data_IF_772233252207
#
_entry.id   IF_772233252207
#
_cell.length_a   1.000
_cell.length_b   1.000
_cell.length_c   1.000
_cell.angle_alpha   90.00
_cell.angle_beta   90.00
_cell.angle_gamma   90.00
#
_symmetry.space_group_name_H-M   'P 1'
#
loop_
_entity.id
_entity.type
_entity.pdbx_description
1 polymer ?
#
# COMPACT_ATOMS: atom_id res chain seq x y z
N UNK A 1 14.39 49.80 -31.53
CA UNK A 1 14.99 48.92 -30.88
C UNK A 1 16.27 48.50 -31.14
N UNK A 2 17.29 47.99 -29.78
CA UNK A 2 18.59 47.42 -30.18
C UNK A 2 17.80 46.19 -30.54
N UNK A 3 18.68 45.41 -31.28
CA UNK A 3 19.14 43.98 -31.45
C UNK A 3 20.11 43.82 -30.96
N UNK A 4 20.46 42.50 -30.13
CA UNK A 4 21.64 42.17 -29.53
C UNK A 4 22.14 41.00 -30.56
N UNK A 5 23.38 41.45 -31.63
CA UNK A 5 23.56 39.72 -32.13
C UNK A 5 25.27 39.90 -31.20
N UNK A 6 25.42 38.70 -31.62
CA UNK A 6 26.58 38.09 -30.46
C UNK A 6 26.67 38.60 -29.10
N UNK A 7 25.30 39.25 -28.57
CA UNK A 7 26.08 39.86 -27.60
C UNK A 7 25.60 41.19 -27.43
N UNK A 8 25.92 41.70 -28.74
CA UNK A 8 26.15 43.54 -28.51
C UNK A 8 24.70 43.93 -29.16
N UNK A 9 24.60 45.04 -28.60
CA UNK A 9 23.85 45.76 -29.18
C UNK A 9 23.66 46.69 -30.20
N UNK A 10 23.06 46.33 -31.23
CA UNK A 10 22.50 47.46 -32.34
C UNK A 10 21.07 47.73 -31.91
N UNK A 11 21.71 49.28 -32.70
CA UNK A 11 20.63 50.10 -33.09
C UNK A 11 19.96 49.87 -34.29
N UNK A 12 18.74 50.17 -34.22
CA UNK A 12 18.01 49.88 -35.78
C UNK A 12 17.20 51.36 -35.82
N UNK A 13 17.51 51.44 -37.58
CA UNK A 13 16.89 53.00 -37.74
C UNK A 13 15.51 53.24 -37.12
N UNK A 14 14.48 52.13 -36.98
CA UNK A 14 13.50 52.31 -35.99
C UNK A 14 13.67 52.52 -34.34
N UNK A 15 13.00 53.21 -33.95
CA UNK A 15 13.36 53.49 -32.55
C UNK A 15 12.93 52.10 -31.66
N UNK A 16 12.43 50.77 -31.97
CA UNK A 16 12.75 50.21 -31.13
C UNK A 16 13.79 48.88 -30.90
N UNK A 17 13.80 48.47 -29.91
CA UNK A 17 14.88 47.99 -29.05
C UNK A 17 14.63 46.49 -29.12
N UNK A 18 15.29 45.45 -29.73
CA UNK A 18 14.72 44.25 -30.05
C UNK A 18 16.10 43.39 -29.29
N UNK A 19 16.03 42.56 -28.14
CA UNK A 19 16.71 41.94 -27.47
C UNK A 19 16.76 40.69 -28.48
N UNK A 20 17.74 39.71 -28.36
CA UNK A 20 17.82 38.67 -28.58
C UNK A 20 17.16 37.48 -27.92
N UNK A 21 16.95 36.44 -27.92
CA UNK A 21 16.47 35.20 -27.45
C UNK A 21 17.85 35.29 -26.09
N UNK A 22 17.07 34.88 -24.97
CA UNK A 22 18.31 34.66 -24.08
C UNK A 22 18.88 33.46 -24.06
N UNK A 23 19.70 33.41 -24.30
CA UNK A 23 20.58 32.27 -24.44
C UNK A 23 21.04 31.67 -22.83
N UNK A 24 20.93 30.68 -22.49
CA UNK A 24 21.41 29.52 -20.83
C UNK A 24 22.67 28.57 -21.49
N UNK A 25 23.96 29.13 -21.09
CA UNK A 25 24.56 27.93 -21.24
C UNK A 25 24.74 27.19 -20.19
N UNK A 26 25.05 25.88 -20.47
CA UNK A 26 25.12 25.31 -18.57
C UNK A 26 26.71 24.55 -19.19
N UNK A 27 27.19 24.32 -17.69
CA UNK A 27 28.57 24.30 -17.95
C UNK A 27 28.48 23.04 -16.52
N UNK A 28 29.00 21.90 -17.02
CA UNK A 28 28.98 20.92 -16.03
C UNK A 28 30.68 20.20 -15.79
N UNK A 29 30.46 20.31 -14.05
CA UNK A 29 31.61 20.02 -13.62
C UNK A 29 31.47 18.81 -12.87
N UNK A 30 32.48 17.80 -12.90
CA UNK A 30 33.14 16.59 -12.14
C UNK A 30 33.80 16.81 -10.90
N UNK A 31 33.12 16.28 -9.23
CA UNK A 31 33.80 16.41 -8.55
C UNK A 31 34.97 15.34 -8.68
N UNK A 32 36.15 15.71 -8.51
CA UNK A 32 37.21 14.64 -8.49
C UNK A 32 37.73 13.87 -7.35
N UNK A 33 37.89 12.81 -6.88
CA UNK A 33 38.37 12.57 -5.20
C UNK A 33 39.31 13.46 -4.70
N UNK A 34 40.17 14.12 -5.16
CA UNK A 34 40.87 14.97 -4.63
C UNK A 34 40.22 16.70 -4.33
N UNK A 35 39.01 16.78 -4.18
CA UNK A 35 37.84 17.96 -3.69
C UNK A 35 37.98 18.64 -5.47
N UNK A 36 38.88 18.65 -6.19
CA UNK A 36 38.54 19.70 -7.02
C UNK A 36 37.58 19.51 -8.36
N UNK A 37 37.01 20.36 -8.87
CA UNK A 37 35.81 20.24 -9.86
C UNK A 37 36.61 20.03 -11.05
N UNK A 38 36.51 19.72 -11.91
CA UNK A 38 36.59 19.20 -13.79
C UNK A 38 35.37 19.57 -14.56
N UNK A 39 36.28 20.49 -15.65
CA UNK A 39 34.69 21.18 -16.53
C UNK A 39 34.72 19.65 -17.56
N UNK A 40 33.91 19.79 -17.99
CA UNK A 40 33.22 18.64 -19.08
C UNK A 40 32.96 19.19 -20.48
N UNK A 41 33.67 19.59 -21.07
CA UNK A 41 33.15 20.61 -22.22
C UNK A 41 32.78 19.73 -23.42
N UNK A 42 33.05 18.24 -22.78
CA UNK A 42 31.66 17.61 -24.22
C UNK A 42 30.89 16.74 -23.30
N UNK A 43 30.12 16.79 -22.63
CA UNK A 43 28.97 16.09 -22.03
C UNK A 43 28.50 14.68 -22.58
N UNK A 44 28.09 14.85 -23.88
CA UNK A 44 27.53 13.51 -24.64
C UNK A 44 28.65 12.73 -25.43
N UNK A 45 29.89 12.86 -24.84
CA UNK A 45 30.90 12.05 -25.30
C UNK A 45 31.72 11.48 -24.38
N UNK A 46 31.44 12.19 -22.64
CA UNK A 46 32.48 11.47 -21.86
C UNK A 46 30.90 10.82 -20.99
N UNK A 47 29.69 11.42 -21.01
CA UNK A 47 28.22 10.58 -20.17
C UNK A 47 28.25 9.92 -21.10
N UNK A 48 27.55 8.44 -20.26
CA UNK A 48 26.45 7.35 -21.20
C UNK A 48 25.22 7.95 -20.71
N UNK A 49 24.11 7.51 -21.67
CA UNK A 49 23.08 7.94 -22.15
C UNK A 49 22.01 7.97 -20.67
N UNK A 50 22.48 7.01 -20.16
CA UNK A 50 21.47 7.09 -18.44
C UNK A 50 22.40 8.63 -17.35
N UNK A 51 23.50 8.85 -17.76
CA UNK A 51 24.18 10.00 -16.91
C UNK A 51 23.59 11.36 -17.62
N UNK A 52 23.20 11.11 -18.42
CA UNK A 52 22.81 12.50 -19.11
C UNK A 52 21.68 12.40 -19.42
N UNK A 53 20.81 11.64 -19.55
CA UNK A 53 19.14 11.05 -19.10
C UNK A 53 18.75 11.94 -17.68
N UNK A 54 19.91 11.88 -16.35
CA UNK A 54 19.89 11.86 -15.27
C UNK A 54 19.83 13.21 -14.69
N UNK A 55 20.60 13.96 -15.26
CA UNK A 55 21.26 15.61 -15.47
C UNK A 55 20.08 16.11 -16.03
N UNK A 56 19.19 15.68 -17.27
CA UNK A 56 18.47 16.17 -17.78
C UNK A 56 17.10 16.74 -16.45
N UNK A 57 16.79 15.62 -16.25
CA UNK A 57 16.06 15.28 -15.41
C UNK A 57 16.04 16.47 -13.93
N UNK A 58 17.25 16.04 -14.10
CA UNK A 58 17.74 16.99 -12.42
C UNK A 58 17.12 18.64 -12.92
N UNK A 59 17.91 18.89 -13.77
CA UNK A 59 17.72 20.14 -14.20
C UNK A 59 16.35 20.51 -14.65
N UNK A 60 15.49 19.51 -15.38
CA UNK A 60 13.80 19.87 -15.48
C UNK A 60 13.60 19.73 -14.05
N UNK A 61 13.39 19.09 -13.30
CA UNK A 61 12.84 19.18 -12.10
C UNK A 61 13.37 19.99 -10.99
N UNK A 62 14.49 20.61 -10.78
CA UNK A 62 14.65 22.00 -10.37
C UNK A 62 14.05 23.29 -10.74
N UNK A 63 13.69 23.36 -11.97
CA UNK A 63 13.28 24.24 -12.66
C UNK A 63 11.48 24.37 -12.16
N UNK A 64 11.18 23.53 -11.81
CA UNK A 64 9.73 23.01 -11.29
C UNK A 64 9.61 23.76 -10.12
N UNK A 65 10.50 23.77 -8.86
CA UNK A 65 10.93 23.81 -7.68
C UNK A 65 11.11 26.09 -7.75
N UNK A 66 11.03 26.15 -9.13
CA UNK A 66 11.60 28.09 -9.30
C UNK A 66 10.21 28.53 -9.96
N UNK A 67 8.83 28.17 -10.09
CA UNK A 67 7.57 28.59 -10.36
C UNK A 67 6.51 28.46 -9.32
N UNK A 68 5.73 29.71 -8.97
CA UNK A 68 4.96 29.98 -8.35
C UNK A 68 3.96 28.80 -8.33
N UNK A 69 3.24 28.65 -7.29
CA UNK A 69 2.11 27.65 -7.29
C UNK A 69 0.98 28.15 -8.16
N UNK A 70 0.54 27.81 -9.05
CA UNK A 70 -0.64 28.15 -9.87
C UNK A 70 -1.33 26.80 -10.00
N UNK A 71 -2.57 27.14 -9.98
CA UNK A 71 -3.87 25.79 -10.04
C UNK A 71 -3.57 25.59 -11.75
N UNK A 72 -3.40 23.92 -11.28
CA UNK A 72 -4.00 23.00 -12.84
C UNK A 72 -2.46 22.99 -13.20
N UNK A 73 -1.60 22.77 -12.81
CA UNK A 73 -0.33 22.12 -13.06
C UNK A 73 -0.70 20.84 -13.38
N UNK A 74 0.31 20.50 -14.58
CA UNK A 74 0.60 18.88 -14.79
C UNK A 74 2.00 19.07 -15.04
N UNK A 75 2.53 17.49 -15.15
CA UNK A 75 4.03 17.43 -15.09
C UNK A 75 3.69 15.76 -16.09
N UNK A 76 3.86 15.60 -17.45
CA UNK A 76 4.21 14.62 -18.44
C UNK A 76 5.01 13.97 -18.61
N UNK A 77 5.73 12.80 -18.06
CA UNK A 77 6.88 12.29 -18.79
C UNK A 77 6.36 11.08 -19.07
N UNK A 78 6.67 11.04 -20.76
CA UNK A 78 7.14 10.37 -21.61
C UNK A 78 8.03 9.22 -21.68
N UNK A 79 8.19 8.10 -21.53
CA UNK A 79 9.42 6.77 -21.32
C UNK A 79 10.93 7.07 -21.34
N UNK A 80 10.88 8.67 -20.18
CA UNK A 80 12.29 8.87 -20.18
C UNK A 80 12.82 8.67 -19.26
N UNK A 81 12.63 7.76 -18.59
CA UNK A 81 12.89 6.54 -17.33
C UNK A 81 13.92 5.27 -18.15
N UNK A 82 13.52 5.39 -19.03
CA UNK A 82 13.66 3.50 -19.85
C UNK A 82 15.76 3.53 -19.53
N UNK A 83 16.43 4.68 -19.67
CA UNK A 83 17.63 4.55 -20.01
C UNK A 83 18.59 4.16 -18.22
N UNK A 84 17.41 4.44 -17.22
CA UNK A 84 17.89 4.65 -16.09
C UNK A 84 18.08 3.18 -15.66
N UNK A 85 18.97 2.76 -14.96
CA UNK A 85 18.68 1.57 -13.84
C UNK A 85 17.48 1.78 -12.91
N UNK A 86 17.21 0.76 -12.02
CA UNK A 86 16.39 0.74 -11.02
C UNK A 86 16.53 1.49 -9.86
N UNK A 87 17.99 1.49 -9.41
CA UNK A 87 17.69 2.21 -8.35
C UNK A 87 17.78 3.91 -8.90
N UNK A 88 18.34 4.49 -9.95
CA UNK A 88 17.90 5.87 -10.08
C UNK A 88 16.48 6.05 -10.44
N UNK A 89 15.70 4.64 -11.17
CA UNK A 89 14.44 5.08 -11.79
C UNK A 89 13.64 5.18 -10.04
N UNK A 90 13.88 4.37 -8.94
CA UNK A 90 13.67 4.45 -7.78
C UNK A 90 13.80 5.74 -7.07
N UNK A 91 14.72 6.43 -7.18
CA UNK A 91 14.80 8.04 -6.87
C UNK A 91 13.96 8.73 -7.13
N UNK A 92 13.90 8.93 -8.63
CA UNK A 92 12.75 9.60 -9.60
C UNK A 92 11.10 9.32 -8.82
N UNK A 93 10.98 7.91 -8.92
CA UNK A 93 9.91 8.00 -8.44
C UNK A 93 9.32 8.39 -7.12
N UNK A 94 10.19 7.99 -5.73
CA UNK A 94 10.21 9.33 -4.61
C UNK A 94 9.81 10.64 -4.91
N UNK A 95 10.87 10.99 -5.84
CA UNK A 95 10.29 12.41 -6.31
C UNK A 95 9.50 12.92 -6.42
N UNK A 96 8.89 11.61 -7.43
CA UNK A 96 7.71 12.05 -8.03
C UNK A 96 6.10 12.19 -6.85
N UNK A 97 6.07 11.20 -5.97
CA UNK A 97 5.76 11.04 -4.95
C UNK A 97 5.76 12.07 -4.00
N UNK A 98 6.75 13.15 -3.96
CA UNK A 98 6.82 14.16 -2.92
C UNK A 98 6.20 14.91 -3.85
N UNK A 99 5.83 15.22 -4.85
CA UNK A 99 5.88 16.62 -5.75
C UNK A 99 4.29 15.96 -5.71
N UNK A 100 3.92 15.24 -5.72
CA UNK A 100 2.34 14.78 -6.08
C UNK A 100 0.94 15.47 -5.61
N UNK A 101 1.33 16.19 -4.69
CA UNK A 101 0.28 17.11 -4.14
C UNK A 101 0.28 18.25 -4.59
N UNK A 102 1.46 18.91 -5.72
CA UNK A 102 1.37 19.99 -6.29
C UNK A 102 1.20 19.65 -7.73
N UNK A 103 1.45 18.60 -8.39
CA UNK A 103 0.91 18.24 -10.05
C UNK A 103 0.25 16.99 -10.10
N UNK A 104 -0.20 17.27 -11.08
CA UNK A 104 -1.29 16.28 -11.67
C UNK A 104 -0.46 15.52 -12.90
N UNK A 105 0.35 14.47 -12.12
CA UNK A 105 1.58 13.53 -12.89
C UNK A 105 0.97 12.59 -13.89
N UNK A 106 1.10 12.73 -14.78
CA UNK A 106 1.44 11.88 -15.85
C UNK A 106 2.52 10.50 -16.14
N UNK A 107 2.46 9.65 -16.35
CA UNK A 107 3.32 9.13 -16.46
C UNK A 107 3.59 7.75 -17.65
N UNK A 108 4.23 8.07 -18.37
CA UNK A 108 3.65 7.26 -19.94
C UNK A 108 4.89 6.11 -19.65
N UNK A 109 4.85 4.69 -19.87
CA UNK A 109 5.99 3.74 -19.78
C UNK A 109 5.86 2.50 -20.92
N UNK A 110 6.61 2.20 -22.12
CA UNK A 110 6.45 0.51 -22.04
C UNK A 110 7.13 -0.33 -21.32
N UNK A 111 7.84 0.14 -20.38
CA UNK A 111 8.86 -0.47 -19.24
C UNK A 111 7.49 -1.44 -18.46
N UNK A 112 7.19 -2.78 -18.96
CA UNK A 112 6.20 -3.39 -17.80
C UNK A 112 6.52 -3.46 -16.53
N UNK A 113 7.91 -3.73 -16.36
CA UNK A 113 8.42 -4.02 -14.95
C UNK A 113 8.49 -2.49 -13.92
N UNK A 114 8.66 -1.89 -14.89
CA UNK A 114 8.74 -0.23 -14.29
C UNK A 114 7.18 0.13 -13.90
N UNK A 115 6.32 -0.34 -14.85
CA UNK A 115 4.54 0.05 -14.34
C UNK A 115 4.29 -0.61 -13.12
N UNK A 116 4.66 -1.89 -13.20
CA UNK A 116 4.08 -2.72 -12.03
C UNK A 116 5.40 -2.27 -10.60
N UNK A 117 6.36 -1.71 -10.83
CA UNK A 117 7.52 -2.08 -10.05
C UNK A 117 6.35 0.13 -8.78
N UNK A 118 5.97 0.51 -9.80
CA UNK A 118 5.25 2.07 -10.02
C UNK A 118 3.74 1.50 -9.03
N UNK A 119 2.94 0.82 -9.69
CA UNK A 119 1.69 0.37 -8.82
C UNK A 119 2.28 0.01 -7.36
N UNK A 120 3.16 -0.85 -6.92
CA UNK A 120 3.58 -1.26 -6.10
C UNK A 120 3.69 -0.37 -4.74
N UNK A 121 4.59 0.61 -5.64
CA UNK A 121 5.25 1.75 -4.76
C UNK A 121 4.32 3.18 -4.19
N UNK A 122 2.97 2.84 -5.10
CA UNK A 122 1.66 3.83 -4.68
C UNK A 122 0.68 3.16 -4.45
N UNK A 123 0.78 1.52 -4.15
CA UNK A 123 -0.43 0.94 -3.26
C UNK A 123 -0.85 1.24 -1.92
N UNK A 124 0.24 2.27 -1.27
CA UNK A 124 -0.69 2.80 0.12
C UNK A 124 -1.11 4.16 -0.36
N UNK A 125 -1.26 4.32 -1.12
CA UNK A 125 -2.33 5.95 -1.71
C UNK A 125 -3.52 5.37 -2.53
N UNK A 126 -3.88 3.95 -2.60
CA UNK A 126 -5.22 3.99 -3.10
C UNK A 126 -6.13 4.95 -3.93
N UNK A 127 -6.30 5.11 -4.89
CA UNK A 127 -7.32 6.25 -4.90
C UNK A 127 -6.80 7.00 -5.49
N UNK A 128 -5.70 7.23 -5.60
CA UNK A 128 -4.83 9.29 -5.67
C UNK A 128 -4.10 8.79 -7.32
N UNK A 129 -3.76 7.30 -7.51
CA UNK A 129 -3.45 6.63 -9.18
C UNK A 129 -4.06 6.15 -9.59
N UNK A 130 -4.25 6.53 -11.21
CA UNK A 130 -5.23 5.66 -12.14
C UNK A 130 -4.42 5.22 -13.14
N UNK A 131 -4.30 3.83 -13.35
CA UNK A 131 -3.35 3.23 -14.17
C UNK A 131 -3.99 2.26 -15.11
N UNK A 132 -3.83 2.73 -16.39
CA UNK A 132 -4.28 2.38 -17.60
C UNK A 132 -3.43 1.95 -18.74
N UNK A 133 -3.44 0.62 -18.90
CA UNK A 133 -2.61 -0.14 -20.33
C UNK A 133 -3.40 0.10 -21.97
N UNK A 134 -2.33 0.69 -22.82
CA UNK A 134 -2.87 0.98 -23.70
C UNK A 134 -2.21 0.08 -24.96
N UNK A 135 -3.08 -0.82 -25.83
CA UNK A 135 -3.33 -1.60 -27.05
C UNK A 135 -3.76 -1.36 -27.81
N UNK A 136 -2.89 -2.00 -28.88
CA UNK A 136 -3.69 -2.01 -30.35
C UNK A 136 -4.04 -3.13 -30.70
N UNK A 137 -5.35 -2.44 -31.29
CA UNK A 137 -6.46 -3.79 -32.31
C UNK A 137 -5.51 -4.34 -33.54
N UNK A 138 -5.93 -5.51 -34.04
CA UNK A 138 -5.37 -6.10 -35.42
C UNK A 138 -5.81 -4.92 -36.51
N UNK A 139 -6.32 -4.14 -36.77
CA UNK A 139 -7.05 -3.12 -37.09
C UNK A 139 -6.24 -1.95 -36.70
N UNK A 140 -5.17 -1.59 -36.21
CA UNK A 140 -4.29 -0.17 -35.98
C UNK A 140 -5.16 0.64 -35.03
N UNK A 141 -6.64 0.45 -34.46
CA UNK A 141 -6.75 0.99 -33.77
C UNK A 141 -6.27 0.94 -32.10
N UNK A 142 -6.31 2.36 -31.60
CA UNK A 142 -5.40 1.90 -30.10
C UNK A 142 -6.97 2.04 -29.08
N UNK A 143 -6.93 1.10 -28.27
CA UNK A 143 -8.06 1.17 -27.32
C UNK A 143 -6.88 1.08 -25.50
N UNK A 144 -7.96 2.01 -24.63
CA UNK A 144 -7.34 1.97 -23.07
C UNK A 144 -8.09 1.12 -22.56
N UNK A 145 -7.35 -0.06 -22.03
CA UNK A 145 -7.73 -0.73 -20.70
C UNK A 145 -7.76 -0.12 -19.43
N UNK A 146 -8.54 -0.29 -18.76
CA UNK A 146 -7.63 0.21 -16.90
C UNK A 146 -7.33 -1.48 -16.53
N UNK A 147 -6.30 -0.81 -16.21
CA UNK A 147 -5.47 -2.00 -15.50
C UNK A 147 -6.30 -2.91 -14.49
N UNK A 148 -7.04 -3.20 -14.83
CA UNK A 148 -8.29 -3.78 -13.93
C UNK A 148 -7.79 -4.80 -13.16
N UNK A 149 -7.73 -4.91 -11.79
CA UNK A 149 -7.41 -5.60 -10.82
C UNK A 149 -8.28 -7.20 -11.34
N UNK A 150 -7.63 -8.43 -10.75
CA UNK A 150 -8.32 -9.97 -10.88
C UNK A 150 -9.44 -10.23 -10.86
N UNK A 151 -10.28 -9.30 -10.13
CA UNK A 151 -11.96 -8.96 -10.39
C UNK A 151 -12.23 -8.93 -11.36
N UNK A 152 -12.09 -7.42 -11.45
CA UNK A 152 -12.51 -6.41 -13.03
C UNK A 152 -11.73 -7.53 -14.07
N UNK A 153 -11.04 -7.74 -14.55
CA UNK A 153 -10.37 -9.31 -15.26
C UNK A 153 -11.57 -9.70 -15.48
N UNK A 154 -11.69 -10.98 -14.76
CA UNK A 154 -12.53 -11.84 -14.29
C UNK A 154 -13.61 -11.60 -15.40
N UNK A 155 -15.07 -10.43 -14.54
CA UNK A 155 -15.89 -10.34 -14.93
C UNK A 155 -15.90 -9.60 -16.70
N UNK A 156 -15.23 -9.24 -16.69
CA UNK A 156 -14.71 -9.09 -18.42
C UNK A 156 -14.96 -10.46 -19.06
N UNK A 157 -14.26 -11.26 -18.63
CA UNK A 157 -14.42 -12.50 -19.07
C UNK A 157 -15.94 -13.40 -19.57
N UNK A 158 -16.11 -13.24 -17.86
CA UNK A 158 -17.45 -13.70 -17.56
C UNK A 158 -18.45 -12.97 -18.94
N UNK A 159 -18.24 -11.92 -18.91
CA UNK A 159 -19.10 -11.41 -20.03
C UNK A 159 -18.82 -11.77 -21.59
N UNK A 160 -17.61 -12.51 -21.42
CA UNK A 160 -17.79 -12.88 -22.92
C UNK A 160 -17.75 -14.81 -23.38
N UNK A 161 -18.36 -15.03 -21.63
CA UNK A 161 -18.53 -16.19 -22.06
C UNK A 161 -17.23 -17.40 -21.52
N UNK A 162 -16.04 -16.94 -21.48
CA UNK A 162 -14.81 -17.58 -21.37
C UNK A 162 -14.76 -17.51 -19.73
N UNK A 163 -15.70 -18.99 -19.42
CA UNK A 163 -15.37 -19.35 -17.99
C UNK A 163 -14.09 -19.54 -17.14
N UNK A 164 -13.29 -20.13 -18.12
CA UNK A 164 -12.21 -21.07 -17.17
C UNK A 164 -11.19 -20.05 -17.64
N UNK A 165 -11.23 -19.50 -18.29
CA UNK A 165 -10.24 -17.93 -18.35
C UNK A 165 -10.34 -17.02 -17.12
N UNK A 166 -11.87 -16.91 -16.92
CA UNK A 166 -12.58 -16.16 -15.96
C UNK A 166 -12.23 -16.66 -14.32
N UNK A 167 -12.46 -17.98 -14.30
CA UNK A 167 -12.02 -18.93 -13.52
C UNK A 167 -10.64 -18.72 -12.62
N UNK A 168 -9.83 -18.48 -13.54
CA UNK A 168 -8.40 -18.57 -13.41
C UNK A 168 -7.94 -17.34 -12.62
N UNK A 169 -8.44 -15.88 -13.29
CA UNK A 169 -8.18 -14.52 -12.92
C UNK A 169 -9.10 -14.65 -11.15
N UNK A 170 -10.03 -15.37 -10.86
CA UNK A 170 -10.88 -15.60 -9.90
C UNK A 170 -9.79 -16.14 -8.78
N UNK A 171 -8.82 -17.44 -9.57
CA UNK A 171 -8.29 -17.55 -8.35
C UNK A 171 -7.19 -16.87 -8.05
N UNK A 172 -6.33 -16.35 -9.01
CA UNK A 172 -5.41 -15.01 -8.84
C UNK A 172 -5.81 -13.93 -7.86
N UNK A 173 -7.02 -13.57 -7.59
CA UNK A 173 -7.89 -12.69 -7.16
C UNK A 173 -8.01 -13.12 -5.74
N UNK A 174 -8.67 -14.84 -5.23
CA UNK A 174 -8.92 -15.00 -3.85
C UNK A 174 -7.26 -15.22 -3.20
N UNK A 175 -6.04 -15.81 -4.42
CA UNK A 175 -5.13 -16.02 -3.33
C UNK A 175 -4.23 -14.70 -3.17
N UNK A 176 -4.49 -13.25 -4.03
CA UNK A 176 -4.15 -12.07 -3.12
C UNK A 176 -5.03 -11.48 -2.34
N UNK A 177 -6.20 -11.82 -2.36
CA UNK A 177 -6.77 -10.99 -1.36
C UNK A 177 -6.55 -11.34 0.42
N UNK A 178 -6.11 -13.02 0.14
CA UNK A 178 -6.40 -14.17 1.10
C UNK A 178 -4.73 -13.40 1.93
N UNK A 179 -4.12 -13.13 1.09
CA UNK A 179 -2.72 -12.95 1.48
C UNK A 179 -2.53 -11.35 1.90
N UNK A 180 -3.22 -10.50 1.43
CA UNK A 180 -3.80 -9.04 2.09
C UNK A 180 -4.31 -8.90 3.08
N UNK A 181 -5.54 -10.20 3.52
CA UNK A 181 -5.63 -10.28 4.70
C UNK A 181 -4.93 -10.96 5.61
N UNK A 182 -3.96 -11.60 5.65
CA UNK A 182 -3.82 -12.63 6.27
C UNK A 182 -2.33 -11.49 6.72
N UNK A 183 -1.51 -11.39 8.18
CA UNK A 183 -0.16 -11.33 8.26
C UNK A 183 0.91 -12.26 7.55
N UNK A 184 1.97 -11.92 7.56
CA UNK A 184 3.27 -12.41 6.48
C UNK A 184 3.14 -14.06 7.35
N UNK A 185 2.98 -14.20 8.47
CA UNK A 185 3.62 -15.18 9.50
C UNK A 185 2.13 -16.36 9.20
N UNK A 186 0.76 -16.08 8.88
CA UNK A 186 -0.14 -16.83 9.09
C UNK A 186 -0.42 -16.76 7.14
N UNK A 187 0.72 -16.99 6.00
CA UNK A 187 1.05 -16.91 4.76
C UNK A 187 1.97 -18.07 4.72
N UNK A 188 2.22 -18.71 6.04
CA UNK A 188 3.26 -19.54 5.76
C UNK A 188 2.85 -21.02 6.64
N UNK A 189 3.77 -21.87 6.08
CA UNK A 189 3.30 -23.11 6.70
C UNK A 189 4.29 -23.26 7.82
N UNK A 190 4.37 -24.72 8.76
CA UNK A 190 5.13 -24.56 9.87
C UNK A 190 6.74 -25.02 9.32
N UNK A 191 6.81 -25.34 8.18
CA UNK A 191 8.42 -25.41 7.69
C UNK A 191 8.71 -23.90 6.83
N UNK A 192 8.20 -22.95 6.97
CA UNK A 192 8.48 -21.70 6.33
C UNK A 192 8.30 -21.84 4.81
N UNK A 193 7.51 -22.69 4.31
CA UNK A 193 6.76 -22.67 2.99
C UNK A 193 5.70 -21.81 2.96
N UNK A 194 5.45 -21.43 1.34
CA UNK A 194 4.18 -20.45 1.26
C UNK A 194 3.02 -21.81 1.54
N UNK A 195 1.84 -21.28 1.75
CA UNK A 195 0.73 -22.05 1.93
C UNK A 195 -0.03 -21.75 0.24
N UNK A 196 -0.54 -22.80 -0.22
CA UNK A 196 -1.58 -22.86 -1.56
C UNK A 196 -2.89 -22.33 -1.20
N UNK A 197 -3.90 -22.19 -2.14
CA UNK A 197 -4.87 -21.31 -2.00
C UNK A 197 -5.49 -22.25 -0.61
N UNK A 198 -5.74 -23.22 -0.16
CA UNK A 198 -6.21 -24.11 0.64
C UNK A 198 -5.74 -23.80 1.97
N UNK A 199 -4.81 -23.44 2.08
CA UNK A 199 -4.15 -23.14 3.52
C UNK A 199 -4.45 -21.86 3.64
N UNK A 200 -4.55 -21.08 2.82
CA UNK A 200 -4.88 -19.48 3.21
C UNK A 200 -5.74 -19.17 3.46
N UNK A 201 -7.07 -20.20 2.71
CA UNK A 201 -8.35 -20.05 3.17
C UNK A 201 -8.75 -19.95 4.45
N UNK A 202 -8.17 -21.46 4.90
CA UNK A 202 -8.41 -21.79 6.19
C UNK A 202 -7.41 -21.07 7.29
N UNK A 203 -6.54 -20.70 7.11
CA UNK A 203 -5.71 -19.43 8.03
C UNK A 203 -6.68 -18.05 7.92
N UNK A 204 -7.40 -17.87 7.24
CA UNK A 204 -7.94 -16.27 7.08
C UNK A 204 -9.56 -17.16 7.75
N UNK A 205 -10.17 -18.08 7.88
CA UNK A 205 -11.16 -18.21 8.35
C UNK A 205 -10.80 -18.72 10.30
N UNK A 206 -10.07 -19.34 10.18
CA UNK A 206 -9.34 -19.13 11.76
C UNK A 206 -8.86 -18.12 12.52
N UNK A 207 -8.16 -16.93 11.38
CA UNK A 207 -7.71 -15.58 11.43
C UNK A 207 -8.89 -14.82 12.12
N UNK A 208 -9.71 -15.22 11.39
CA UNK A 208 -10.84 -13.96 11.65
C UNK A 208 -11.89 -14.38 12.91
N UNK A 209 -11.91 -15.95 12.64
CA UNK A 209 -12.46 -16.72 13.99
C UNK A 209 -11.95 -16.14 15.12
N UNK A 210 -10.26 -16.23 15.14
CA UNK A 210 -9.79 -16.22 16.52
C UNK A 210 -9.58 -14.51 17.00
N UNK A 211 -9.92 -13.67 15.82
CA UNK A 211 -9.79 -11.81 15.93
C UNK A 211 -11.22 -11.63 16.68
N UNK A 212 -12.46 -12.58 16.85
CA UNK A 212 -13.63 -12.45 16.91
C UNK A 212 -14.62 -11.71 15.68
N UNK A 213 -14.12 -11.93 14.82
CA UNK A 213 -15.11 -11.84 13.46
C UNK A 213 -16.33 -12.57 13.92
N UNK A 214 -17.85 -12.35 14.37
CA UNK A 214 -18.77 -13.18 14.02
C UNK A 214 -19.16 -13.68 12.82
N UNK A 215 -19.02 -13.19 11.44
CA UNK A 215 -19.62 -14.29 10.38
C UNK A 215 -18.10 -14.12 9.67
N UNK A 216 -17.85 -15.14 9.53
CA UNK A 216 -16.98 -16.26 8.63
C UNK A 216 -17.33 -16.61 7.29
N UNK A 217 -18.99 -16.56 7.72
CA UNK A 217 -19.49 -16.80 6.07
C UNK A 217 -18.83 -16.67 4.47
N UNK A 218 -18.50 -15.69 4.49
CA UNK A 218 -17.13 -16.07 2.82
C UNK A 218 -15.74 -16.82 3.15
N UNK A 219 -15.84 -17.47 4.13
CA UNK A 219 -14.20 -17.80 4.05
C UNK A 219 -14.97 -19.38 3.62
N UNK A 220 -15.94 -19.96 4.08
CA UNK A 220 -16.87 -20.88 4.07
C UNK A 220 -17.29 -21.30 2.52
N UNK A 221 -17.56 -20.28 2.10
CA UNK A 221 -18.33 -19.95 0.66
C UNK A 221 -16.75 -20.39 -0.30
N UNK A 222 -16.05 -19.32 0.10
CA UNK A 222 -14.70 -19.82 -0.42
C UNK A 222 -13.67 -20.74 -0.73
N UNK A 223 -14.15 -21.39 0.37
CA UNK A 223 -13.29 -22.76 0.72
C UNK A 223 -14.00 -23.90 -0.67
N UNK A 224 -15.37 -23.68 -0.54
CA UNK A 224 -16.38 -24.40 -1.43
C UNK A 224 -15.85 -24.10 -2.98
N UNK A 225 -15.80 -22.80 -3.29
CA UNK A 225 -15.74 -22.60 -4.68
C UNK A 225 -13.79 -22.34 -4.54
N UNK A 226 -13.40 -22.88 -4.26
CA UNK A 226 -11.85 -23.49 -4.63
C UNK A 226 -12.10 -24.70 -4.41
N UNK A 227 -13.01 -25.47 -4.44
CA UNK A 227 -13.25 -27.28 -4.57
C UNK A 227 -13.87 -27.06 -5.96
N UNK A 228 -14.57 -26.55 -6.48
CA UNK A 228 -15.37 -26.20 -7.65
C UNK A 228 -14.83 -25.91 -8.84
N UNK A 229 -14.40 -24.31 -8.82
CA UNK A 229 -13.73 -23.54 -9.59
C UNK A 229 -12.49 -23.16 -9.52
N UNK A 230 -11.82 -22.70 -8.48
CA UNK A 230 -10.82 -21.94 -8.66
C UNK A 230 -9.62 -23.36 -8.73
N UNK A 231 -9.73 -24.17 -8.33
CA UNK A 231 -8.87 -24.93 -8.11
C UNK A 231 -8.65 -26.10 -9.52
N UNK A 232 -10.29 -26.40 -10.27
CA UNK A 232 -10.18 -26.96 -11.42
C UNK A 232 -9.84 -25.48 -12.72
N UNK A 233 -9.85 -24.59 -12.34
CA UNK A 233 -9.61 -23.66 -13.45
C UNK A 233 -7.93 -23.57 -13.27
N UNK A 234 -7.11 -24.05 -13.10
CA UNK A 234 -5.47 -24.22 -12.61
C UNK A 234 -4.85 -25.31 -13.11
N UNK A 235 -5.85 -26.53 -13.21
CA UNK A 235 -5.22 -28.10 -13.74
C UNK A 235 -5.93 -28.17 -14.73
N UNK A 236 -5.67 -28.98 -15.36
CA UNK A 236 -6.09 -29.42 -17.22
C UNK A 236 -7.39 -30.31 -16.85
N UNK A 237 -8.00 -30.01 -15.86
CA UNK A 237 -9.38 -31.22 -15.74
C UNK A 237 -10.61 -30.89 -16.51
N UNK A 238 -10.23 -31.82 -17.83
CA UNK A 238 -11.60 -31.86 -18.52
C UNK A 238 -13.12 -31.76 -17.99
N UNK A 239 -13.11 -32.89 -16.82
CA UNK A 239 -14.33 -33.22 -16.26
C UNK A 239 -15.16 -32.43 -15.40
N UNK A 240 -14.79 -31.02 -15.30
CA UNK A 240 -15.37 -30.03 -14.38
C UNK A 240 -16.09 -28.89 -15.36
N UNK A 241 -16.78 -28.67 -15.75
CA UNK A 241 -17.92 -27.53 -16.74
C UNK A 241 -18.21 -26.95 -16.12
N UNK A 242 -18.03 -25.73 -15.69
CA UNK A 242 -18.15 -24.84 -15.22
C UNK A 242 -19.37 -23.75 -15.96
N UNK A 243 -20.13 -23.77 -14.64
CA UNK A 243 -21.89 -22.70 -15.13
C UNK A 243 -21.50 -21.57 -15.32
N UNK A 244 -21.77 -20.56 -15.79
CA UNK A 244 -21.94 -19.11 -15.49
C UNK A 244 -22.52 -19.17 -14.21
N UNK A 245 -23.61 -19.51 -13.43
CA UNK A 245 -23.91 -18.84 -12.76
C UNK A 245 -23.09 -18.98 -11.43
N UNK A 246 -22.26 -19.97 -11.04
CA UNK A 246 -20.90 -20.39 -10.55
C UNK A 246 -20.48 -19.73 -10.15
N UNK A 247 -19.66 -19.30 -11.42
CA UNK A 247 -18.87 -18.19 -11.55
C UNK A 247 -18.83 -16.91 -11.13
N UNK A 248 -20.04 -16.71 -11.73
CA UNK A 248 -20.69 -15.28 -10.97
C UNK A 248 -21.03 -15.04 -9.55
N UNK A 249 -20.92 -16.03 -9.20
CA UNK A 249 -21.35 -16.13 -7.59
C UNK A 249 -20.36 -16.22 -6.40
N UNK A 250 -19.15 -16.79 -7.24
CA UNK A 250 -17.47 -16.65 -6.64
C UNK A 250 -16.84 -15.22 -6.66
N UNK A 251 -17.34 -14.87 -8.03
CA UNK A 251 -17.01 -13.29 -8.28
C UNK A 251 -17.26 -12.21 -7.48
N UNK A 252 -19.15 -12.53 -7.13
CA UNK A 252 -19.71 -11.68 -5.90
C UNK A 252 -18.95 -12.34 -4.23
N UNK A 253 -18.76 -13.18 -4.16
CA UNK A 253 -18.06 -13.65 -2.40
C UNK A 253 -16.67 -12.89 -2.56
N UNK A 254 -15.85 -13.15 -3.90
CA UNK A 254 -14.90 -12.24 -4.40
C UNK A 254 -14.73 -10.95 -3.77
N UNK A 255 -15.96 -9.95 -4.41
CA UNK A 255 -15.89 -8.81 -4.06
C UNK A 255 -16.40 -8.32 -2.91
N UNK A 256 -17.18 -9.67 -2.32
CA UNK A 256 -17.29 -9.20 -0.70
C UNK A 256 -16.84 -9.37 0.32
N UNK A 257 -15.29 -9.97 0.06
CA UNK A 257 -14.14 -10.16 0.54
C UNK A 257 -12.98 -9.12 0.43
N UNK A 258 -13.52 -8.46 -0.95
CA UNK A 258 -12.58 -7.47 -1.55
C UNK A 258 -13.18 -5.84 -0.42
N UNK A 259 -14.18 -6.06 0.06
CA UNK A 259 -15.00 -4.91 0.40
C UNK A 259 -14.58 -5.30 2.64
N UNK A 260 -13.70 -5.99 2.65
CA UNK A 260 -13.26 -5.88 4.24
C UNK A 260 -12.02 -5.04 4.11
N UNK A 261 -12.09 -4.19 4.17
CA UNK A 261 -10.78 -3.08 4.75
C UNK A 261 -10.25 -3.49 5.85
N UNK A 262 -9.19 -4.09 5.99
CA UNK A 262 -7.73 -3.94 7.13
C UNK A 262 -7.05 -2.62 7.03
N UNK A 263 -6.44 -2.47 8.06
CA UNK A 263 -5.63 -1.29 8.24
C UNK A 263 -4.99 -1.52 9.40
N UNK A 264 -3.88 -0.64 8.95
CA UNK A 264 -2.58 -1.17 10.50
C UNK A 264 -3.26 0.11 11.88
N UNK A 265 -2.73 -0.63 13.57
CA UNK A 265 -3.26 -0.29 14.37
C UNK A 265 -2.57 0.00 15.26
N UNK A 266 -1.92 -0.70 15.68
CA UNK A 266 -0.69 -0.89 16.85
C UNK A 266 0.65 -1.58 16.07
N UNK A 267 1.55 -1.42 16.06
CA UNK A 267 2.85 -1.74 15.79
C UNK A 267 3.09 -2.19 17.13
N UNK A 268 4.19 -3.87 16.93
CA UNK A 268 4.91 -4.36 16.97
C UNK A 268 5.72 -3.38 18.46
N UNK A 269 5.99 -3.81 19.56
CA UNK A 269 6.67 -2.94 20.34
C UNK A 269 6.32 -1.56 21.23
N UNK A 270 4.57 -1.43 20.52
CA UNK A 270 3.98 -0.70 21.07
C UNK A 270 3.59 -0.97 22.61
N UNK A 271 3.55 0.14 23.92
CA UNK A 271 3.32 -0.12 24.92
C UNK A 271 1.76 0.70 25.54
N UNK A 272 1.39 -0.35 26.11
CA UNK A 272 0.22 -0.12 26.77
C UNK A 272 -0.17 -0.28 28.05
N UNK A 273 -1.26 0.35 28.53
CA UNK A 273 -1.69 0.21 29.79
C UNK A 273 -2.73 0.23 30.17
N UNK A 274 -3.37 -0.20 31.32
CA UNK A 274 -5.08 -0.04 32.34
C UNK A 274 -4.85 -0.28 33.34
N UNK A 275 -5.77 0.25 34.01
CA UNK A 275 -5.75 0.18 35.37
C UNK A 275 -7.24 -0.31 36.23
N UNK A 276 -7.32 -1.17 37.05
CA UNK A 276 -8.52 -1.74 37.43
C UNK A 276 -8.42 -1.47 39.27
N UNK A 277 -9.44 -1.91 39.66
CA UNK A 277 -9.53 -1.83 41.21
C UNK A 277 -10.14 -3.09 41.86
N UNK A 278 -9.98 -3.59 42.79
CA UNK A 278 -10.68 -5.16 43.39
C UNK A 278 -12.11 -4.40 43.99
N UNK A 279 -13.02 -4.94 43.95
CA UNK A 279 -14.59 -4.82 44.49
C UNK A 279 -14.16 -4.75 46.53
N UNK A 280 -15.16 -4.13 46.59
CA UNK A 280 -15.00 -3.81 48.86
C UNK A 280 -15.18 -5.43 49.13
N UNK A 281 -14.62 -5.58 50.39
CA UNK A 281 -14.47 -4.75 51.03
C UNK A 281 -12.62 -4.37 51.16
N UNK A 282 -11.53 -4.83 50.85
CA UNK A 282 -10.25 -4.70 50.20
C UNK A 282 -9.81 -4.34 48.78
N UNK A 283 -9.92 -3.02 48.65
CA UNK A 283 -9.64 -2.30 47.23
C UNK A 283 -7.97 -2.25 46.98
N UNK A 284 -8.21 -3.51 46.26
CA UNK A 284 -6.73 -3.30 46.01
C UNK A 284 -6.09 -2.77 44.49
N UNK A 285 -5.17 -2.36 43.94
CA UNK A 285 -5.17 -1.59 42.62
C UNK A 285 -4.55 -2.59 41.57
N UNK A 286 -4.76 -2.89 40.63
CA UNK A 286 -3.78 -3.37 39.94
C UNK A 286 -3.57 -2.49 38.27
N UNK A 287 -2.49 -2.47 37.88
CA UNK A 287 -2.47 -1.90 36.91
C UNK A 287 -1.69 -3.38 35.62
N UNK A 288 -2.29 -3.44 34.77
CA UNK A 288 -1.38 -4.20 33.92
C UNK A 288 -0.66 -3.36 32.97
N UNK A 289 0.45 -3.61 32.42
CA UNK A 289 1.55 -3.06 31.61
C UNK A 289 1.46 -3.99 30.62
N UNK A 290 1.57 -4.30 28.80
CA UNK A 290 1.19 -4.78 28.14
C UNK A 290 2.35 -4.00 27.13
N UNK A 291 2.78 -5.14 26.57
CA UNK A 291 3.79 -4.90 24.99
C UNK A 291 3.45 -5.68 24.22
N UNK A 292 3.10 -5.12 22.99
CA UNK A 292 2.78 -5.83 21.67
C UNK A 292 4.03 -6.50 21.05
N UNK A 293 3.53 -7.79 20.77
CA UNK A 293 4.62 -8.58 20.35
C UNK A 293 4.35 -9.10 18.72
N UNK A 294 2.91 -8.37 18.08
CA UNK A 294 2.65 -8.53 16.97
C UNK A 294 2.11 -7.17 16.45
N UNK A 295 1.68 -7.36 15.10
CA UNK A 295 1.49 -5.46 14.50
C UNK A 295 -0.33 -6.07 14.63
N UNK A 296 -0.77 -5.30 15.57
CA UNK A 296 -2.44 -5.45 15.51
C UNK A 296 -3.09 -4.34 14.50
N UNK A 297 -4.11 -5.44 13.95
CA UNK A 297 -4.87 -4.33 12.86
C UNK A 297 -6.19 -4.08 12.92
N UNK A 298 -6.66 -3.25 12.23
CA UNK A 298 -8.49 -3.43 12.25
C UNK A 298 -9.01 -3.71 11.26
N UNK A 299 -9.46 -4.64 11.50
CA UNK A 299 -10.50 -5.60 10.29
C UNK A 299 -12.33 -4.92 10.53
N UNK A 300 -12.35 -3.95 9.33
CA UNK A 300 -13.80 -3.10 8.85
C UNK A 300 -14.48 -4.53 8.13
N UNK A 301 -15.75 -4.56 8.44
CA UNK A 301 -16.77 -5.48 7.63
C UNK A 301 -17.75 -4.31 7.18
N UNK A 302 -18.05 -4.30 6.00
CA UNK A 302 -19.53 -3.03 5.71
C UNK A 302 -20.38 -3.34 6.84
N UNK A 303 -21.24 -2.15 7.38
CA UNK A 303 -21.90 -2.31 8.67
C UNK A 303 -21.99 -2.99 9.39
N UNK A 304 -20.54 -3.34 9.81
CA UNK A 304 -20.31 -3.82 11.00
C UNK A 304 -19.45 -2.63 12.14
N UNK A 305 -19.51 -3.09 13.35
CA UNK A 305 -18.53 -2.70 14.41
C UNK A 305 -16.71 -2.80 13.82
N UNK A 306 -16.05 -2.03 13.84
CA UNK A 306 -14.70 -2.73 13.81
C UNK A 306 -14.20 -3.74 14.97
N UNK A 307 -13.36 -4.75 13.97
CA UNK A 307 -12.39 -5.84 15.28
C UNK A 307 -11.26 -5.39 15.12
N UNK A 308 -10.54 -5.56 16.57
CA UNK A 308 -9.08 -5.68 16.44
C UNK A 308 -8.40 -7.00 16.56
N UNK A 309 -7.46 -7.41 15.69
CA UNK A 309 -7.15 -8.70 15.40
C UNK A 309 -6.79 -8.91 16.62
N UNK A 310 -6.57 -10.50 16.84
CA UNK A 310 -5.59 -11.17 17.69
C UNK A 310 -3.91 -11.14 17.61
N UNK A 311 -3.36 -11.20 18.63
CA UNK A 311 -1.94 -10.53 18.43
C UNK A 311 -1.44 -11.36 19.69
N UNK A 312 0.37 -11.49 19.78
CA UNK A 312 0.87 -11.78 20.93
C UNK A 312 0.95 -10.85 21.57
N UNK A 313 0.74 -10.63 22.66
CA UNK A 313 1.33 -9.58 23.89
C UNK A 313 2.46 -10.34 24.93
N UNK A 314 3.25 -9.73 25.43
CA UNK A 314 3.68 -9.40 27.09
C UNK A 314 3.29 -8.46 27.58
N UNK A 315 3.23 -8.95 28.71
CA UNK A 315 2.48 -8.62 29.92
C UNK A 315 2.62 -9.03 30.97
N UNK A 316 2.92 -7.78 32.16
CA UNK A 316 2.89 -8.04 33.57
C UNK A 316 1.68 -7.24 34.68
N UNK A 317 1.27 -7.79 35.54
CA UNK A 317 0.45 -7.16 36.45
C UNK A 317 1.34 -6.49 37.79
N UNK A 318 1.37 -5.08 37.74
CA UNK A 318 1.26 -4.47 38.86
C UNK A 318 0.38 -4.35 40.00
N UNK A 319 0.44 -4.58 41.66
CA UNK A 319 -0.30 -4.58 42.31
C UNK A 319 -0.06 -4.38 43.66
N UNK A 320 -0.65 -2.54 43.96
CA UNK A 320 -0.34 -1.81 44.88
C UNK A 320 1.07 -1.48 44.73
N UNK A 321 1.21 -0.91 43.87
CA UNK A 321 2.79 -0.59 42.95
C UNK A 321 3.73 -1.68 43.39
N UNK A 322 3.85 -2.98 43.87
CA UNK A 322 4.43 -4.78 43.79
C UNK A 322 4.58 -4.65 42.07
N UNK A 323 5.46 -4.85 41.88
CA UNK A 323 6.18 -5.82 40.48
C UNK A 323 5.89 -7.22 40.02
N UNK A 324 4.48 -7.41 39.44
CA UNK A 324 5.06 -8.76 38.82
C UNK A 324 5.31 -9.18 37.96
N UNK A 325 5.75 -10.68 37.33
CA UNK A 325 6.17 -11.48 36.55
C UNK A 325 5.88 -11.25 35.22
N UNK A 326 6.74 -10.96 34.46
CA UNK A 326 6.21 -11.10 32.60
C UNK A 326 5.46 -12.55 32.77
N UNK A 327 4.72 -11.89 31.81
CA UNK A 327 3.95 -13.11 31.21
C UNK A 327 3.51 -12.59 29.44
N UNK A 328 3.20 -13.86 29.11
CA UNK A 328 2.61 -13.99 27.64
C UNK A 328 1.23 -14.28 27.49
N UNK A 329 0.69 -13.73 26.24
CA UNK A 329 -0.79 -14.69 25.94
C UNK A 329 -0.77 -14.47 24.16
N UNK A 330 -1.82 -15.00 23.78
CA UNK A 330 -2.09 -14.78 22.31
C UNK A 330 -3.57 -14.40 22.25
N UNK A 331 -3.54 -13.44 22.13
CA UNK A 331 -5.30 -12.74 22.76
C UNK A 331 -5.52 -11.50 21.73
N UNK A 332 -6.82 -11.34 21.72
CA UNK A 332 -7.23 -9.76 21.35
C UNK A 332 -7.52 -8.56 22.61
N UNK A 333 -6.91 -7.60 22.81
CA UNK A 333 -6.68 -6.53 23.67
C UNK A 333 -8.28 -6.29 24.30
N UNK A 334 -9.72 -7.07 23.44
CA UNK A 334 -10.85 -6.85 23.90
C UNK A 334 -11.31 -8.02 25.26
N UNK A 335 -10.56 -9.39 24.75
CA UNK A 335 -10.57 -10.55 25.56
C UNK A 335 -9.88 -10.18 26.74
N UNK A 336 -8.61 -9.86 26.33
CA UNK A 336 -7.76 -9.86 27.58
C UNK A 336 -7.97 -8.21 28.78
N UNK A 337 -8.65 -7.42 28.35
CA UNK A 337 -9.24 -7.02 29.03
C UNK A 337 -10.90 -7.10 29.96
N UNK A 338 -11.49 -7.90 29.35
CA UNK A 338 -13.08 -8.16 29.70
C UNK A 338 -12.43 -8.81 30.70
N UNK A 339 -11.88 -10.18 30.35
CA UNK A 339 -11.53 -11.11 31.49
C UNK A 339 -11.11 -10.57 32.53
N UNK A 340 -10.65 -9.23 32.96
CA UNK A 340 -9.60 -8.52 34.02
C UNK A 340 -10.97 -7.76 34.47
N UNK A 341 -11.51 -7.07 33.76
CA UNK A 341 -12.69 -6.09 33.89
C UNK A 341 -13.82 -6.90 35.05
N UNK A 342 -13.89 -8.04 34.52
CA UNK A 342 -14.82 -8.89 34.94
C UNK A 342 -14.88 -8.94 36.37
N UNK A 343 -13.55 -8.73 37.20
CA UNK A 343 -12.85 -9.46 38.27
C UNK A 343 -12.91 -8.25 39.12
N UNK A 344 -13.06 -7.10 38.40
CA UNK A 344 -12.87 -5.59 38.65
C UNK A 344 -14.04 -4.84 39.72
N UNK A 345 -13.74 -3.46 40.67
CA UNK A 345 -15.24 -2.86 41.14
C UNK A 345 -16.24 -2.42 39.71
N UNK A 346 -15.76 -2.48 39.01
CA UNK A 346 -16.58 -1.86 37.28
C UNK A 346 -16.60 -0.99 37.95
N UNK A 347 -15.83 0.26 38.51
CA UNK A 347 -15.39 1.47 38.65
C UNK A 347 -14.97 2.31 37.12
N UNK A 348 -14.42 1.71 36.34
CA UNK A 348 -14.02 2.14 35.15
C UNK A 348 -14.99 1.45 34.06
N UNK A 349 -14.63 1.98 32.84
CA UNK A 349 -15.42 1.65 31.50
C UNK A 349 -15.55 0.51 31.38
N UNK A 350 -16.66 0.22 30.96
CA UNK A 350 -16.52 -1.42 30.10
C UNK A 350 -16.06 -1.60 28.68
N UNK A 351 -15.96 -0.61 28.00
CA UNK A 351 -15.34 -0.18 26.96
C UNK A 351 -13.49 -0.45 27.00
N UNK A 352 -13.11 -1.25 26.31
CA UNK A 352 -11.90 -1.54 26.04
C UNK A 352 -10.98 -0.80 25.46
N UNK A 353 -11.59 0.17 24.73
CA UNK A 353 -11.04 0.97 23.80
C UNK A 353 -10.72 2.94 24.17
N UNK A 354 -11.89 2.64 25.44
CA UNK A 354 -11.55 3.72 26.23
C UNK A 354 -10.32 3.89 27.43
N UNK A 355 -10.06 2.47 27.91
CA UNK A 355 -9.67 2.37 29.00
C UNK A 355 -7.86 1.85 28.89
N UNK A 356 -8.23 1.04 28.30
CA UNK A 356 -6.55 0.57 27.64
C UNK A 356 -5.94 1.74 26.77
N UNK A 357 -4.68 2.60 27.26
CA UNK A 357 -4.18 3.65 26.96
C UNK A 357 -2.83 3.47 26.50
N UNK A 358 -2.29 4.40 25.85
CA UNK A 358 -0.98 4.26 24.71
C UNK A 358 0.05 4.58 25.81
N UNK A 359 1.28 3.93 26.55
CA UNK A 359 2.17 4.75 27.02
C UNK A 359 2.84 5.99 26.29
N UNK A 360 3.32 5.78 25.23
CA UNK A 360 3.71 6.92 25.01
C UNK A 360 3.17 8.12 24.60
N UNK A 361 1.76 8.27 24.15
CA UNK A 361 0.68 9.81 23.74
C UNK A 361 0.14 10.33 25.17
N UNK A 362 -0.29 9.06 25.88
CA UNK A 362 -1.52 8.95 27.13
C UNK A 362 -2.90 9.13 26.54
N UNK A 363 -2.85 8.56 25.62
CA UNK A 363 -4.27 8.72 24.69
C UNK A 363 -5.15 7.22 24.91
N UNK A 364 -6.22 7.27 24.88
CA UNK A 364 -7.08 5.69 24.85
C UNK A 364 -6.37 5.32 23.36
N UNK A 365 -6.62 4.09 23.05
CA UNK A 365 -6.65 3.21 22.00
C UNK A 365 -7.92 3.73 20.68
N UNK A 366 -8.74 4.13 21.95
CA UNK A 366 -10.21 4.69 20.57
C UNK A 366 -9.74 5.68 19.66
N UNK A 367 -8.60 6.65 19.99
CA UNK A 367 -8.49 7.77 19.02
C UNK A 367 -7.37 7.24 17.92
N UNK A 368 -7.18 5.88 18.40
CA UNK A 368 -5.93 5.52 16.77
C UNK A 368 -7.26 5.02 15.60
N UNK A 369 -8.24 4.87 16.33
CA UNK A 369 -9.44 4.40 15.63
C UNK A 369 -10.09 5.29 14.41
N UNK A 370 -9.71 5.61 13.65
CA UNK A 370 -10.14 6.81 12.34
C UNK A 370 -10.22 5.89 11.40
#
# INVERSE_FOLDING_TARGET
>A
MNTKENGVLKEHASSYKKLNEPFIGLEISELQPNGSFRKITKPHTYFNEAKLTAIALSIRFALLNLDKPADGRFLALDDMLISLDMSNRAKVVNFLLEISDKYKIYLFTHDKMFFEYFKHKTKKNIGEWVYKEIYMNDDKTPYIRNSEDYLGQAEHFIKQHEYEVAGNFLRKAAELLCKNFLPVKWQLSTDYSRLDLNGLIQNCKRYAEESGLIDITIFEELDSFRKFILNPASHDSYDVIKYRYEVEECLHTLRAFQSIVISPFLEYGAKLYFELNTPLPNIEKYKFEIILCDDFRIIRLPDKEPVISKGMINFRVIKNETLGRMQSDNTTLKHFYDVNYSKSDRSKSSNYLNSIIDSKTEDPICNFIL
#
